data_IF_997970608316
#
_entry.id   IF_997970608316
#
_cell.length_a   1.000
_cell.length_b   1.000
_cell.length_c   1.000
_cell.angle_alpha   90.00
_cell.angle_beta   90.00
_cell.angle_gamma   90.00
#
_symmetry.space_group_name_H-M   'P 1'
#
loop_
_entity.id
_entity.type
_entity.pdbx_description
1 polymer ?
#
# COMPACT_ATOMS: atom_id res chain seq x y z
N UNK A 1 -4.83 -13.36 2.74
CA UNK A 1 -6.10 -14.07 2.77
C UNK A 1 -6.68 -14.26 4.09
N UNK A 2 -6.86 -13.73 4.39
CA UNK A 2 -7.97 -13.67 6.14
C UNK A 2 -6.94 -13.35 7.49
N UNK A 3 -5.58 -12.61 7.52
CA UNK A 3 -5.20 -12.04 8.65
C UNK A 3 -6.20 -11.55 9.38
N UNK A 4 -6.95 -10.86 8.85
CA UNK A 4 -7.92 -9.16 9.42
C UNK A 4 -9.33 -10.24 10.40
N UNK A 5 -9.42 -11.70 9.89
CA UNK A 5 -10.67 -12.46 9.99
C UNK A 5 -10.00 -13.19 10.96
N UNK A 6 -8.76 -14.02 11.10
CA UNK A 6 -8.38 -14.80 11.93
C UNK A 6 -8.07 -13.89 13.31
N UNK A 7 -7.34 -13.01 12.89
CA UNK A 7 -6.50 -12.03 14.31
C UNK A 7 -7.49 -10.67 14.37
N UNK A 8 -8.20 -10.36 13.66
CA UNK A 8 -8.66 -9.06 13.83
C UNK A 8 -10.31 -8.79 14.19
N UNK A 9 -10.72 -10.28 14.43
CA UNK A 9 -12.09 -10.34 14.52
C UNK A 9 -13.36 -9.56 13.58
N UNK A 10 -13.19 -9.31 12.84
CA UNK A 10 -13.93 -8.81 11.36
C UNK A 10 -14.69 -9.44 11.07
N UNK A 11 -15.92 -9.39 11.14
CA UNK A 11 -17.08 -9.82 10.56
C UNK A 11 -16.59 -10.42 9.23
N UNK A 12 -16.64 -11.27 8.40
CA UNK A 12 -16.82 -11.72 7.17
C UNK A 12 -17.27 -10.88 6.09
N UNK A 13 -18.58 -10.42 6.72
CA UNK A 13 -19.79 -9.55 5.86
C UNK A 13 -19.08 -7.99 5.50
N UNK A 14 -18.23 -7.59 6.73
CA UNK A 14 -17.26 -6.51 6.57
C UNK A 14 -16.20 -6.51 5.66
N UNK A 15 -16.09 -7.72 4.74
CA UNK A 15 -14.82 -7.91 4.13
C UNK A 15 -15.50 -7.61 2.70
N UNK A 16 -14.55 -6.34 1.78
CA UNK A 16 -14.26 -6.52 0.72
C UNK A 16 -14.91 -7.17 -0.37
N UNK A 17 -16.17 -8.07 -0.06
CA UNK A 17 -16.21 -9.07 -1.69
C UNK A 17 -17.15 -8.26 -3.36
N UNK A 18 -16.87 -7.19 -3.02
CA UNK A 18 -17.59 -6.66 -4.42
C UNK A 18 -16.51 -6.73 -5.48
N UNK A 19 -16.55 -6.63 -7.03
CA UNK A 19 -15.57 -6.20 -7.36
C UNK A 19 -15.96 -4.32 -8.00
N UNK A 20 -14.75 -4.21 -7.57
CA UNK A 20 -14.55 -2.61 -7.90
C UNK A 20 -14.45 -1.92 -9.48
N UNK A 21 -15.26 -1.26 -9.81
CA UNK A 21 -15.45 -0.51 -10.75
C UNK A 21 -13.81 0.37 -11.13
N UNK A 22 -13.89 0.96 -9.68
CA UNK A 22 -12.47 2.41 -10.03
C UNK A 22 -11.96 1.80 -8.87
N UNK A 23 -10.40 2.20 -9.20
CA UNK A 23 -9.68 2.08 -7.83
C UNK A 23 -9.84 2.97 -6.30
N UNK A 24 -10.63 4.58 -6.65
CA UNK A 24 -10.84 4.83 -5.81
C UNK A 24 -12.29 4.16 -5.09
N UNK A 25 -12.57 3.58 -5.31
CA UNK A 25 -14.43 2.74 -4.60
C UNK A 25 -13.34 1.56 -3.48
N UNK A 26 -12.58 0.67 -4.36
CA UNK A 26 -11.35 -0.04 -3.84
C UNK A 26 -10.89 0.53 -2.58
N UNK A 27 -9.84 1.75 -3.08
CA UNK A 27 -9.50 1.95 -1.50
C UNK A 27 -9.88 2.88 -0.80
N UNK A 28 -11.67 3.33 -0.92
CA UNK A 28 -12.41 3.72 0.20
C UNK A 28 -12.95 2.70 1.08
N UNK A 29 -12.97 1.70 0.56
CA UNK A 29 -13.75 0.07 1.12
C UNK A 29 -12.52 -0.70 1.84
N UNK A 30 -11.02 -0.49 1.69
CA UNK A 30 -9.87 -0.58 2.15
C UNK A 30 -9.92 0.62 3.85
N UNK A 31 -10.14 1.79 3.20
CA UNK A 31 -10.10 2.50 4.26
C UNK A 31 -11.04 2.32 5.48
N UNK A 32 -12.27 1.85 5.30
CA UNK A 32 -13.64 1.53 5.99
C UNK A 32 -13.54 0.68 6.63
N UNK A 33 -13.00 -0.80 5.92
CA UNK A 33 -11.97 -1.79 6.25
C UNK A 33 -10.99 -1.29 7.96
N UNK A 34 -10.40 -1.01 7.47
CA UNK A 34 -9.65 -0.19 8.27
C UNK A 34 -9.85 0.42 9.35
N UNK A 35 -10.89 0.71 9.71
CA UNK A 35 -11.37 1.51 10.82
C UNK A 35 -12.50 0.70 11.29
N UNK A 36 -13.13 -0.22 10.78
CA UNK A 36 -14.21 -1.19 11.78
C UNK A 36 -12.93 -2.53 12.27
N UNK A 37 -11.68 -2.24 11.50
CA UNK A 37 -11.17 -3.60 12.51
C UNK A 37 -10.75 -2.73 13.47
N UNK A 38 -10.16 -1.62 13.85
CA UNK A 38 -9.83 -1.11 14.84
C UNK A 38 -10.83 -1.03 16.06
N UNK A 39 -12.35 -0.60 15.42
CA UNK A 39 -13.53 -1.12 16.58
C UNK A 39 -13.79 -1.74 16.91
N UNK A 40 -13.66 -3.10 16.01
CA UNK A 40 -13.86 -4.40 16.36
C UNK A 40 -13.02 -5.53 16.98
N UNK A 41 -11.33 -4.71 17.45
CA UNK A 41 -10.58 -5.53 17.87
C UNK A 41 -11.03 -5.02 19.29
N UNK A 42 -10.61 -6.33 20.17
CA UNK A 42 -10.79 -6.30 21.56
C UNK A 42 -9.80 -6.80 22.43
N UNK A 43 -8.67 -7.09 22.00
CA UNK A 43 -7.03 -7.33 22.55
C UNK A 43 -6.41 -6.60 22.68
N UNK A 44 -5.67 -7.03 23.41
CA UNK A 44 -4.19 -5.90 23.74
C UNK A 44 -3.91 -4.85 22.60
N UNK A 45 -4.13 -4.41 21.32
CA UNK A 45 -4.19 -3.77 20.68
C UNK A 45 -3.90 -2.02 20.67
N UNK A 46 -4.29 -1.79 22.04
CA UNK A 46 -4.06 -0.14 22.60
C UNK A 46 -3.32 -0.47 23.81
N UNK A 47 -2.49 0.02 24.01
CA UNK A 47 -1.44 0.61 25.19
C UNK A 47 -1.91 1.44 26.56
N UNK A 48 -2.47 2.67 25.43
CA UNK A 48 -2.89 3.59 26.12
C UNK A 48 -4.17 4.48 25.42
N UNK A 49 -4.34 5.70 25.99
CA UNK A 49 -5.30 6.57 25.72
C UNK A 49 -4.76 7.08 24.32
N UNK A 50 -3.65 7.77 24.68
CA UNK A 50 -2.69 8.79 23.30
C UNK A 50 -2.53 7.44 22.62
N UNK A 51 -2.10 6.31 22.97
CA UNK A 51 -1.95 5.28 21.66
C UNK A 51 -3.06 4.74 20.93
N UNK A 52 -4.25 4.61 21.37
CA UNK A 52 -5.75 4.59 20.73
C UNK A 52 -6.19 5.65 20.26
N UNK A 53 -6.12 7.16 20.38
CA UNK A 53 -6.27 8.66 19.60
C UNK A 53 -5.14 8.61 18.39
N UNK A 54 -3.90 8.10 19.04
CA UNK A 54 -3.24 7.99 17.55
C UNK A 54 -3.84 6.85 16.95
N UNK A 55 -3.88 6.12 17.11
CA UNK A 55 -4.24 4.52 16.06
C UNK A 55 -5.51 5.49 14.89
N UNK A 56 -6.34 5.62 16.01
CA UNK A 56 -7.92 6.30 15.08
C UNK A 56 -7.37 7.62 14.29
N UNK A 57 -6.75 8.05 15.07
CA UNK A 57 -6.56 9.62 13.96
C UNK A 57 -6.15 9.19 12.41
N UNK A 58 -4.86 8.00 12.44
CA UNK A 58 -4.24 7.21 11.50
C UNK A 58 -5.32 6.99 10.56
N UNK A 59 -6.19 6.73 10.81
CA UNK A 59 -7.03 6.04 9.90
C UNK A 59 -8.30 6.77 9.52
N UNK A 60 -8.62 7.75 10.32
CA UNK A 60 -9.41 8.92 9.79
C UNK A 60 -8.88 9.76 8.84
N UNK A 61 -7.19 9.77 8.61
CA UNK A 61 -6.44 10.47 8.35
C UNK A 61 -6.34 9.88 6.81
N UNK A 62 -5.78 8.25 6.80
CA UNK A 62 -5.80 8.12 5.85
C UNK A 62 -7.36 7.53 4.80
N UNK A 63 -8.38 8.12 5.43
CA UNK A 63 -10.18 7.85 5.14
C UNK A 63 -9.73 9.11 4.35
N UNK A 64 -9.95 10.53 4.93
CA UNK A 64 -9.07 11.67 4.34
C UNK A 64 -8.45 11.57 2.67
N UNK A 65 -7.54 11.13 2.83
CA UNK A 65 -6.28 10.57 1.87
C UNK A 65 -7.00 10.52 0.53
N UNK A 66 -7.97 8.84 0.81
CA UNK A 66 -8.29 8.38 0.00
C UNK A 66 -9.76 9.14 -0.15
N UNK A 67 -10.33 9.94 -0.07
CA UNK A 67 -11.82 10.68 -0.32
C UNK A 67 -11.34 11.93 -0.92
N UNK A 68 -10.20 12.75 -0.35
CA UNK A 68 -10.25 13.69 -1.07
C UNK A 68 -9.46 14.16 -2.76
N UNK A 69 -10.55 14.01 -3.26
CA UNK A 69 -9.90 14.43 -5.16
C UNK A 69 -8.50 14.82 -4.96
N UNK A 70 -8.30 16.10 -4.35
CA UNK A 70 -6.78 16.68 -4.89
C UNK A 70 -6.00 15.76 -3.50
N UNK A 71 -6.18 15.03 -2.74
CA UNK A 71 -5.09 14.57 -2.18
C UNK A 71 -4.95 12.96 -2.77
N UNK A 72 -5.85 12.48 -3.24
CA UNK A 72 -6.03 11.01 -4.13
C UNK A 72 -5.36 11.17 -5.36
N UNK A 73 -5.34 12.69 -5.88
CA UNK A 73 -4.51 12.46 -7.48
C UNK A 73 -3.20 12.76 -7.40
N UNK A 74 -2.50 13.04 -6.07
CA UNK A 74 -1.61 13.16 -5.67
C UNK A 74 -0.63 11.43 -5.68
N UNK A 75 -1.08 10.15 -5.79
CA UNK A 75 -0.75 8.76 -5.59
C UNK A 75 -1.14 8.16 -6.41
N UNK A 76 -2.66 8.62 -7.03
CA UNK A 76 -3.57 7.26 -7.91
C UNK A 76 -3.84 8.17 -9.01
N UNK A 77 -2.16 8.48 -9.48
CA UNK A 77 -2.36 9.55 -11.06
C UNK A 77 -3.00 8.45 -12.23
N UNK A 78 -2.82 6.98 -12.06
CA UNK A 78 -3.09 6.10 -13.34
C UNK A 78 -4.30 5.71 -13.31
N UNK A 79 -5.81 6.35 -12.51
CA UNK A 79 -6.58 5.83 -12.81
C UNK A 79 -7.89 6.74 -14.38
N UNK A 80 -6.53 7.25 -14.96
CA UNK A 80 -6.62 7.42 -16.55
C UNK A 80 -6.03 6.45 -17.49
N UNK A 81 -5.19 5.61 -17.31
CA UNK A 81 -4.58 4.68 -18.21
C UNK A 81 -5.13 3.06 -18.57
N UNK A 82 -6.12 3.26 -17.71
CA UNK A 82 -6.73 1.39 -17.46
C UNK A 82 -7.48 1.51 -18.66
N UNK A 83 -7.59 2.16 -19.32
CA UNK A 83 -8.73 2.02 -20.71
C UNK A 83 -7.41 1.62 -22.22
N UNK A 84 -6.71 1.03 -21.63
CA UNK A 84 -5.79 0.51 -22.96
C UNK A 84 -5.63 -0.48 -22.83
N UNK A 85 -5.51 -1.29 -22.41
CA UNK A 85 -5.40 -2.90 -21.93
C UNK A 85 -7.06 -3.81 -22.37
N UNK A 86 -6.92 -3.75 -23.87
CA UNK A 86 -7.73 -4.85 -24.13
C UNK A 86 -7.01 -5.88 -25.09
N UNK A 87 -6.61 -6.39 -24.65
CA UNK A 87 -6.16 -8.51 -25.14
C UNK A 87 -6.65 -9.25 -24.39
N UNK A 88 -7.32 -9.93 -25.20
CA UNK A 88 -8.02 -11.14 -24.25
C UNK A 88 -8.05 -11.95 -22.71
N UNK A 89 -7.95 -11.08 -21.72
CA UNK A 89 -7.88 -12.00 -20.56
C UNK A 89 -9.00 -11.67 -19.61
N UNK A 90 -9.49 -13.21 -19.17
CA UNK A 90 -10.94 -12.93 -18.33
C UNK A 90 -10.33 -12.46 -16.94
N UNK A 91 -9.45 -11.95 -16.52
CA UNK A 91 -9.53 -11.12 -15.56
C UNK A 91 -9.09 -10.22 -15.90
N UNK A 92 -9.44 -9.04 -15.33
CA UNK A 92 -9.19 -7.66 -15.29
C UNK A 92 -8.85 -7.12 -13.85
N UNK A 93 -6.88 -7.32 -13.89
CA UNK A 93 -6.59 -6.73 -12.59
C UNK A 93 -6.78 -5.19 -12.67
N UNK A 94 -7.45 -4.94 -11.63
CA UNK A 94 -7.29 -3.21 -11.53
C UNK A 94 -5.75 -2.99 -11.95
N UNK A 95 -5.69 -2.30 -13.01
CA UNK A 95 -4.45 -1.93 -13.56
C UNK A 95 -3.25 -1.01 -12.32
N UNK A 96 -3.78 -0.92 -11.63
CA UNK A 96 -3.20 0.22 -10.97
C UNK A 96 -2.38 -0.70 -9.59
N UNK A 97 -2.40 -1.87 -9.55
CA UNK A 97 -2.00 -2.89 -8.88
C UNK A 97 -0.43 -3.25 -9.32
N UNK A 98 -0.48 -3.46 -10.87
CA UNK A 98 0.93 -3.72 -11.73
C UNK A 98 1.95 -2.40 -11.59
N UNK A 99 1.69 -1.38 -11.06
CA UNK A 99 2.17 -0.10 -10.96
C UNK A 99 3.30 -0.30 -10.28
N UNK A 100 3.44 -1.36 -9.10
CA UNK A 100 3.61 -0.54 -7.31
C UNK A 100 4.77 -2.59 -7.56
N UNK A 101 5.77 -2.00 -6.86
CA UNK A 101 6.15 -3.03 -6.45
C UNK A 101 5.47 -4.44 -5.42
N UNK A 102 6.22 -5.73 -5.74
CA UNK A 102 5.45 -6.38 -5.27
C UNK A 102 6.32 -6.66 -3.77
N UNK A 103 5.99 -6.33 -2.99
CA UNK A 103 6.11 -6.40 -1.35
C UNK A 103 7.27 -7.68 -0.98
N UNK A 104 6.63 -8.77 -1.54
CA UNK A 104 7.34 -10.39 -1.55
C UNK A 104 8.68 -10.13 -1.99
N UNK A 105 9.37 -9.36 -2.53
CA UNK A 105 10.71 -9.60 -2.53
C UNK A 105 11.73 -9.80 -1.68
N UNK A 106 11.01 -9.22 -0.26
CA UNK A 106 11.65 -9.85 0.81
C UNK A 106 10.48 -10.82 1.29
N UNK A 107 10.54 -12.08 1.37
CA UNK A 107 9.96 -12.71 1.94
C UNK A 107 9.46 -12.84 3.34
N UNK A 108 10.00 -11.70 3.94
CA UNK A 108 9.63 -11.65 5.36
C UNK A 108 9.05 -9.84 5.47
N UNK A 109 8.14 -10.20 5.88
CA UNK A 109 7.12 -8.17 5.86
C UNK A 109 7.59 -7.38 6.59
N UNK A 110 7.76 -5.75 6.67
CA UNK A 110 8.55 -5.41 7.52
C UNK A 110 8.33 -5.31 8.57
N UNK A 111 6.69 -5.59 9.12
CA UNK A 111 6.54 -5.34 10.54
C UNK A 111 7.27 -6.53 11.01
N UNK A 112 7.89 -7.67 10.79
CA UNK A 112 8.53 -8.83 11.81
C UNK A 112 9.80 -8.56 11.55
N UNK A 113 10.55 -7.55 10.92
CA UNK A 113 11.94 -7.38 10.39
C UNK A 113 12.29 -6.66 11.68
N UNK A 114 13.23 -7.66 12.19
CA UNK A 114 14.04 -7.61 13.72
C UNK A 114 14.78 -5.98 13.53
N UNK A 115 15.63 -5.57 12.32
CA UNK A 115 16.05 -4.82 12.55
C UNK A 115 15.59 -3.08 11.93
N UNK A 116 14.08 -3.07 12.22
CA UNK A 116 12.97 -2.67 12.03
C UNK A 116 12.94 -2.08 10.92
N UNK A 117 12.02 -1.15 10.60
CA UNK A 117 11.50 -0.59 8.88
C UNK A 117 12.18 -0.32 8.16
N UNK A 118 13.18 0.74 8.64
CA UNK A 118 14.56 1.31 7.77
C UNK A 118 15.02 0.60 7.16
N UNK A 119 15.80 -0.34 7.85
CA UNK A 119 16.62 -1.56 7.29
C UNK A 119 16.11 -2.53 6.71
N UNK A 120 14.66 -2.76 6.46
CA UNK A 120 13.71 -3.82 5.86
C UNK A 120 13.72 -2.30 4.58
N UNK A 121 13.43 -1.19 4.38
CA UNK A 121 13.48 -0.64 3.45
C UNK A 121 15.05 -0.81 2.47
N UNK A 122 16.05 -0.51 3.20
CA UNK A 122 17.34 -0.70 2.80
C UNK A 122 17.41 -2.36 2.15
N UNK A 123 17.30 -2.83 2.56
CA UNK A 123 16.98 -4.68 1.65
C UNK A 123 16.27 -4.67 0.47
N UNK A 124 14.88 -4.52 0.61
CA UNK A 124 14.40 -4.27 -0.26
C UNK A 124 14.90 -3.43 -1.33
N UNK A 125 15.25 -2.02 -1.43
CA UNK A 125 15.51 -1.13 -2.43
C UNK A 125 16.26 -1.95 -3.47
N UNK A 126 17.31 -2.91 -2.64
CA UNK A 126 18.76 -3.19 -3.19
C UNK A 126 18.40 -4.37 -4.11
N UNK A 127 16.67 -5.22 -3.19
CA UNK A 127 16.32 -6.62 -3.91
C UNK A 127 15.67 -5.73 -5.49
N UNK A 128 14.89 -4.70 -4.98
CA UNK A 128 13.93 -4.04 -6.08
C UNK A 128 14.75 -3.59 -7.15
N UNK A 129 16.41 -2.94 -7.23
CA UNK A 129 17.07 -3.05 -7.85
C UNK A 129 17.23 -3.79 -8.79
N UNK A 130 17.85 -4.92 -8.34
CA UNK A 130 18.00 -6.22 -9.19
C UNK A 130 16.73 -6.80 -10.29
N UNK A 131 15.59 -6.83 -9.35
CA UNK A 131 14.67 -7.13 -10.09
C UNK A 131 13.98 -5.98 -11.38
N UNK A 132 14.08 -5.05 -10.99
CA UNK A 132 13.68 -4.46 -11.80
C UNK A 132 14.96 -4.23 -13.14
N UNK A 133 16.32 -3.91 -13.19
CA UNK A 133 16.83 -4.43 -14.05
C UNK A 133 16.72 -5.68 -14.85
N UNK A 134 16.36 -6.89 -14.22
CA UNK A 134 16.03 -7.89 -15.08
C UNK A 134 14.72 -7.76 -15.61
N UNK A 135 13.77 -7.26 -14.97
CA UNK A 135 12.59 -7.04 -15.47
C UNK A 135 12.66 -6.02 -16.65
N UNK A 136 13.67 -5.05 -16.65
CA UNK A 136 13.57 -4.05 -17.90
C UNK A 136 14.17 -4.55 -19.29
N UNK A 137 15.64 -5.77 -18.81
CA UNK A 137 16.13 -6.33 -19.88
C UNK A 137 14.95 -7.24 -20.32
N UNK A 138 13.96 -8.01 -19.64
CA UNK A 138 12.86 -9.03 -20.25
C UNK A 138 11.95 -7.71 -21.13
N UNK A 139 11.70 -6.71 -20.44
CA UNK A 139 10.47 -5.82 -21.28
C UNK A 139 10.99 -5.25 -22.60
N UNK A 140 12.38 -5.20 -22.69
CA UNK A 140 13.39 -4.75 -24.16
C UNK A 140 13.13 -5.78 -25.24
N UNK A 141 13.56 -6.93 -25.17
CA UNK A 141 13.68 -8.55 -25.67
C UNK A 141 12.26 -8.30 -25.78
N UNK A 142 11.17 -8.43 -24.85
CA UNK A 142 9.84 -8.41 -25.50
C UNK A 142 9.56 -7.17 -26.57
N UNK A 143 9.97 -6.02 -26.13
CA UNK A 143 9.52 -5.12 -27.06
C UNK A 143 10.08 -5.00 -28.56
N UNK A 144 11.53 -5.67 -28.41
CA UNK A 144 12.12 -5.65 -29.82
C UNK A 144 11.82 -7.08 -30.31
N UNK A 145 11.25 -7.98 -29.66
CA UNK A 145 10.23 -9.30 -30.42
C UNK A 145 9.02 -8.51 -31.41
N UNK A 146 8.48 -7.36 -30.78
CA UNK A 146 7.10 -6.70 -31.26
C UNK A 146 5.71 -7.18 -30.49
N UNK A 147 6.54 -7.87 -29.13
CA UNK A 147 5.12 -8.98 -28.13
C UNK A 147 4.27 -7.72 -27.02
N UNK A 148 5.61 -6.74 -26.87
CA UNK A 148 4.94 -5.32 -25.70
C UNK A 148 5.48 -4.38 -26.92
N UNK A 149 4.43 -3.45 -26.47
CA UNK A 149 4.98 -1.69 -26.65
C UNK A 149 5.41 -1.12 -25.19
N UNK A 150 5.94 0.25 -25.82
CA UNK A 150 7.01 1.01 -24.79
C UNK A 150 6.00 1.36 -23.76
N UNK A 151 4.66 2.11 -24.22
CA UNK A 151 3.88 1.89 -23.04
C UNK A 151 3.06 1.63 -22.11
N UNK A 152 3.50 -0.24 -22.44
CA UNK A 152 2.99 -1.38 -21.33
C UNK A 152 4.24 -1.54 -20.40
N UNK A 153 5.43 -0.50 -20.34
CA UNK A 153 6.44 -1.11 -19.62
C UNK A 153 6.26 -0.56 -18.17
N UNK A 154 6.48 -1.67 -17.38
CA UNK A 154 6.02 -1.10 -15.76
C UNK A 154 7.19 -1.25 -15.13
N UNK A 155 8.38 -1.76 -15.39
CA UNK A 155 10.07 -1.04 -14.66
C UNK A 155 9.93 0.34 -13.68
N UNK A 156 9.67 1.51 -15.30
CA UNK A 156 9.38 2.54 -14.45
C UNK A 156 8.61 3.16 -13.78
N UNK A 157 7.23 2.91 -13.80
CA UNK A 157 6.16 3.04 -13.10
C UNK A 157 6.14 2.20 -11.56
N UNK A 158 6.93 1.00 -11.17
CA UNK A 158 7.06 0.30 -10.17
C UNK A 158 8.39 0.77 -9.70
N UNK A 159 9.35 1.64 -10.04
CA UNK A 159 10.32 2.35 -9.42
C UNK A 159 9.85 3.82 -9.26
N UNK A 160 9.06 3.97 -9.56
CA UNK A 160 8.48 5.60 -9.46
C UNK A 160 7.78 5.60 -8.18
N UNK A 161 6.67 4.38 -8.43
CA UNK A 161 6.50 3.92 -6.68
C UNK A 161 6.75 3.82 -5.71
N UNK A 162 8.15 3.53 -5.89
CA UNK A 162 8.97 3.36 -4.44
C UNK A 162 9.76 4.04 -4.28
N UNK A 163 10.09 5.40 -5.14
CA UNK A 163 10.39 6.55 -4.82
C UNK A 163 9.71 7.34 -4.28
N UNK A 164 8.39 7.77 -4.48
CA UNK A 164 7.39 8.42 -4.24
C UNK A 164 6.76 8.21 -3.19
N UNK A 165 6.67 6.53 -2.61
CA UNK A 165 6.39 6.43 -1.58
C UNK A 165 4.97 6.41 -1.95
N UNK A 166 4.31 5.64 -2.46
CA UNK A 166 3.29 5.34 -3.22
C UNK A 166 2.75 3.90 -3.00
N UNK A 167 4.04 3.14 -3.02
CA UNK A 167 4.18 1.63 -2.52
C UNK A 167 3.36 1.71 -0.72
N UNK A 168 3.87 2.62 -0.03
CA UNK A 168 3.23 2.53 1.32
C UNK A 168 1.81 3.03 1.51
N UNK A 169 1.51 3.54 0.39
CA UNK A 169 0.10 3.69 0.57
C UNK A 169 -0.85 2.53 -0.02
N UNK A 170 -0.46 2.11 -0.56
CA UNK A 170 -1.14 0.77 -1.28
C UNK A 170 -1.00 -0.20 0.11
N UNK A 171 0.45 -0.12 0.28
CA UNK A 171 0.64 -1.56 1.47
C UNK A 171 0.28 -1.20 2.84
N UNK A 172 -0.46 -0.07 3.16
CA UNK A 172 -0.73 0.11 4.52
C UNK A 172 -2.03 0.08 4.17
N UNK A 173 -2.82 0.27 2.98
CA UNK A 173 -4.75 -0.16 2.71
C UNK A 173 -4.51 -1.50 3.04
N UNK A 174 -3.85 -1.98 2.74
CA UNK A 174 -4.09 -3.84 2.85
C UNK A 174 -3.52 -4.52 4.10
N UNK A 175 -2.64 -4.08 4.45
CA UNK A 175 -1.99 -4.45 5.83
C UNK A 175 -2.53 -3.41 6.92
N UNK A 176 -3.38 -4.34 7.88
CA UNK A 176 -3.57 -3.68 9.19
C UNK A 176 -2.93 -3.79 10.34
N UNK A 177 -2.43 -4.20 10.30
CA UNK A 177 -1.37 -4.61 11.37
C UNK A 177 -0.03 -3.89 11.40
N UNK A 178 0.52 -3.55 10.31
CA UNK A 178 1.51 -2.97 10.03
C UNK A 178 1.38 -1.18 9.84
N UNK A 179 0.07 -0.79 10.13
CA UNK A 179 -0.53 0.47 9.55
C UNK A 179 -0.22 1.47 9.99
N UNK A 180 0.14 1.14 11.20
CA UNK A 180 0.18 2.48 12.17
C UNK A 180 1.39 3.15 11.78
N UNK A 181 2.60 2.07 12.10
CA UNK A 181 3.86 2.24 11.72
C UNK A 181 4.35 2.91 9.96
N UNK A 182 3.85 2.02 9.31
CA UNK A 182 3.91 2.53 7.82
C UNK A 182 3.10 4.08 7.54
N UNK A 183 2.04 4.40 8.33
CA UNK A 183 1.11 5.49 8.29
C UNK A 183 2.29 6.90 8.62
N UNK A 184 2.47 6.79 10.41
CA UNK A 184 3.13 7.69 10.83
C UNK A 184 4.56 7.86 9.90
N UNK A 185 5.54 6.56 9.66
CA UNK A 185 7.18 6.84 9.28
C UNK A 185 6.95 7.36 7.85
N UNK A 186 5.95 6.81 7.05
CA UNK A 186 6.09 6.67 5.54
C UNK A 186 4.86 7.80 4.62
N UNK A 187 3.58 7.94 4.94
CA UNK A 187 2.39 8.77 4.70
C UNK A 187 2.09 10.10 4.94
N UNK A 188 1.95 10.12 6.41
CA UNK A 188 1.57 11.56 7.24
C UNK A 188 2.84 12.74 6.77
N UNK A 189 4.10 12.65 6.73
CA UNK A 189 4.77 13.68 6.72
C UNK A 189 4.43 13.91 4.94
N UNK A 190 4.17 12.74 4.41
CA UNK A 190 4.16 13.02 2.76
C UNK A 190 3.16 14.36 2.54
N UNK A 191 1.63 14.08 3.23
CA UNK A 191 0.46 14.49 2.65
C UNK A 191 -0.03 15.67 3.78
N UNK A 192 0.45 15.43 4.79
CA UNK A 192 0.20 16.31 6.36
C UNK A 192 1.38 17.46 6.62
N UNK A 193 2.70 16.94 6.64
CA UNK A 193 4.06 17.72 6.90
C UNK A 193 4.35 16.92 8.22
N UNK A 194 5.22 17.39 8.33
CA UNK A 194 5.93 17.09 9.94
C UNK A 194 5.14 17.27 11.10
N UNK A 195 4.19 16.09 11.55
CA UNK A 195 3.56 16.60 13.18
C UNK A 195 5.39 16.78 13.38
N UNK A 196 5.49 17.34 14.68
CA UNK A 196 6.36 17.84 16.04
C UNK A 196 6.46 16.43 16.39
N UNK A 197 7.31 15.13 16.14
CA UNK A 197 7.36 14.10 17.11
C UNK A 197 7.38 14.11 18.56
N UNK A 198 6.06 13.25 19.10
CA UNK A 198 6.98 12.76 20.01
C UNK A 198 7.06 11.61 19.75
N UNK A 199 8.42 11.28 20.54
CA UNK A 199 9.22 10.25 19.98
C UNK A 199 8.61 8.66 19.46
N UNK A 200 8.99 8.66 17.84
CA UNK A 200 8.75 7.37 17.70
C UNK A 200 9.16 6.34 18.27
N UNK A 201 10.24 6.01 19.30
CA UNK A 201 11.10 5.19 19.68
C UNK A 201 10.22 4.77 21.24
N UNK A 202 8.82 5.53 21.76
CA UNK A 202 8.21 4.99 22.55
C UNK A 202 6.59 4.83 22.14
N UNK A 203 6.82 4.25 20.49
CA UNK A 203 5.60 3.57 20.39
C UNK A 203 6.02 2.11 20.33
N UNK A 204 6.84 1.55 20.90
CA UNK A 204 6.89 0.18 20.74
C UNK A 204 7.89 -0.49 22.13
N UNK A 205 7.34 -0.09 23.04
CA UNK A 205 7.61 -0.35 24.80
C UNK A 205 5.77 -0.67 25.27
#
# INVERSE_FOLDING_TARGET
>A
MNEVVQLGTVPRSKIPNSIYSKASSYFNALAELQLSHLISQRNDFVDSEDDCRRKFMARLLFRRLVQDRRLREKWLCHERASLWWTGNLPIKPQSNFLTHPIWRLLVKKPEYWSQGLEDWCTQYDKRLETFLQEMNDCEDEAIRAGQLMETQRLSGPMRDSWKSGDFWIMYAARNNFAFDSVYWGKIDQRFFGSTQSLDPDNAWK
#
